data_IF_517835630192
#
_entry.id   IF_517835630192
#
_cell.length_a   1.000
_cell.length_b   1.000
_cell.length_c   1.000
_cell.angle_alpha   90.00
_cell.angle_beta   90.00
_cell.angle_gamma   90.00
#
_symmetry.space_group_name_H-M   'P 1'
#
loop_
_entity.id
_entity.type
_entity.pdbx_description
1 polymer ?
#
# COMPACT_ATOMS: atom_id res chain seq x y z
N UNK A 1 14.54 5.38 19.30
CA UNK A 1 12.93 5.75 19.06
C UNK A 1 12.59 6.50 18.43
N UNK A 2 12.79 6.95 16.94
CA UNK A 2 11.90 7.80 16.22
C UNK A 2 11.38 6.97 15.07
N UNK A 3 10.28 7.42 14.56
CA UNK A 3 10.22 6.74 13.05
C UNK A 3 9.07 6.38 12.29
N UNK A 4 7.79 5.47 13.37
CA UNK A 4 7.29 4.42 12.80
C UNK A 4 5.32 4.88 12.52
N UNK A 5 5.01 6.07 13.25
CA UNK A 5 3.72 6.43 13.68
C UNK A 5 3.01 7.74 13.11
N UNK A 6 3.92 8.32 12.15
CA UNK A 6 3.75 9.73 11.76
C UNK A 6 2.99 9.99 10.47
N UNK A 7 2.16 8.95 9.65
CA UNK A 7 1.92 9.70 8.38
C UNK A 7 0.13 9.58 8.18
N UNK A 8 -0.42 9.13 8.99
CA UNK A 8 -1.88 8.33 8.94
C UNK A 8 -2.77 9.39 10.18
N UNK A 9 -2.66 10.18 11.27
CA UNK A 9 -2.80 10.21 12.13
C UNK A 9 -3.52 12.15 11.56
N UNK A 10 -2.96 11.98 10.50
CA UNK A 10 -2.99 13.82 10.04
C UNK A 10 -5.00 13.68 9.10
N UNK A 11 -5.50 12.63 8.77
CA UNK A 11 -6.18 12.98 8.18
C UNK A 11 -7.72 12.53 8.84
N UNK A 12 -7.90 13.74 9.46
CA UNK A 12 -9.37 14.10 10.56
C UNK A 12 -10.22 14.67 9.54
N UNK A 13 -10.20 14.64 7.85
CA UNK A 13 -11.02 15.01 7.10
C UNK A 13 -12.44 13.86 7.22
N UNK A 14 -13.60 14.50 7.81
CA UNK A 14 -14.84 13.52 6.92
C UNK A 14 -14.89 12.54 5.61
N UNK A 15 -14.43 13.02 4.94
CA UNK A 15 -14.52 12.51 3.56
C UNK A 15 -12.94 11.70 3.44
N UNK A 16 -12.00 11.03 4.25
CA UNK A 16 -10.82 10.28 4.46
C UNK A 16 -11.36 9.29 5.65
N UNK A 17 -12.58 9.23 6.05
CA UNK A 17 -12.77 8.24 7.38
C UNK A 17 -12.62 6.80 6.52
N UNK A 18 -13.35 6.60 5.72
CA UNK A 18 -13.34 5.12 4.99
C UNK A 18 -12.00 4.88 4.57
N UNK A 19 -11.02 5.54 4.09
CA UNK A 19 -9.64 5.30 3.88
C UNK A 19 -8.91 4.52 5.40
N UNK A 20 -9.17 5.63 6.23
CA UNK A 20 -8.53 5.13 7.92
C UNK A 20 -9.30 3.92 8.06
N UNK A 21 -10.46 3.55 8.21
CA UNK A 21 -10.93 2.13 8.12
C UNK A 21 -10.07 0.98 7.48
N UNK A 22 -9.94 1.44 6.08
CA UNK A 22 -9.39 0.49 5.22
C UNK A 22 -7.91 0.42 5.65
N UNK A 23 -7.25 1.46 6.05
CA UNK A 23 -5.70 1.02 6.29
C UNK A 23 -5.69 0.21 7.44
N UNK A 24 -6.95 0.59 8.55
CA UNK A 24 -6.76 -0.29 10.03
C UNK A 24 -7.12 -1.72 9.75
N UNK A 25 -8.13 -2.15 8.38
CA UNK A 25 -8.68 -3.55 8.27
C UNK A 25 -7.33 -3.93 7.46
N UNK A 26 -6.40 -3.34 6.45
CA UNK A 26 -5.20 -3.52 5.98
C UNK A 26 -4.26 -4.49 6.98
N UNK A 27 -4.27 -3.90 8.49
CA UNK A 27 -3.20 -4.03 9.34
C UNK A 27 -3.79 -4.97 10.59
N UNK A 28 -5.39 -5.50 10.00
CA UNK A 28 -5.85 -6.25 11.03
C UNK A 28 -5.19 -7.92 11.33
N UNK A 29 -5.35 -8.80 12.19
CA UNK A 29 -4.87 -10.02 12.35
C UNK A 29 -5.85 -10.88 11.48
N UNK A 30 -6.81 -10.43 11.02
CA UNK A 30 -7.61 -11.58 10.31
C UNK A 30 -7.62 -11.34 9.06
N UNK A 31 -7.16 -12.68 8.39
CA UNK A 31 -6.78 -12.78 7.01
C UNK A 31 -7.79 -12.31 6.05
N UNK A 32 -9.12 -12.85 6.42
CA UNK A 32 -10.61 -12.24 5.70
C UNK A 32 -11.10 -10.90 5.21
N UNK A 33 -10.61 -10.03 6.49
CA UNK A 33 -10.22 -8.75 6.89
C UNK A 33 -9.52 -7.84 5.91
N UNK A 34 -8.38 -8.23 5.64
CA UNK A 34 -7.21 -8.08 4.79
C UNK A 34 -7.56 -8.04 3.50
N UNK A 35 -8.49 -9.56 2.94
CA UNK A 35 -8.21 -9.95 1.64
C UNK A 35 -9.57 -8.77 1.40
N UNK A 36 -10.66 -8.49 2.14
CA UNK A 36 -11.59 -7.58 1.65
C UNK A 36 -11.02 -6.39 1.13
N UNK A 37 -10.09 -6.04 2.55
CA UNK A 37 -9.27 -4.83 1.91
C UNK A 37 -8.66 -4.13 1.11
N UNK A 38 -8.01 -5.57 0.56
CA UNK A 38 -7.12 -5.56 -0.62
C UNK A 38 -8.02 -5.32 -2.04
N UNK A 39 -9.21 -6.00 -1.89
CA UNK A 39 -10.02 -5.56 -3.02
C UNK A 39 -10.49 -4.13 -2.90
N UNK A 40 -11.13 -3.42 -2.27
CA UNK A 40 -11.29 -1.97 -1.97
C UNK A 40 -9.79 -1.18 -2.00
N UNK A 41 -8.91 -1.91 -2.50
CA UNK A 41 -8.07 -0.91 -2.22
C UNK A 41 -7.94 -0.07 -4.00
N UNK A 42 -8.04 -0.68 -4.78
CA UNK A 42 -8.63 0.22 -5.93
C UNK A 42 -9.49 1.62 -5.76
N UNK A 43 -10.01 1.21 -5.24
CA UNK A 43 -11.38 2.34 -4.96
C UNK A 43 -10.61 3.84 -4.07
N UNK A 44 -9.51 2.81 -3.20
CA UNK A 44 -9.17 4.11 -2.01
C UNK A 44 -7.87 5.26 -2.82
N UNK A 45 -7.50 3.97 -3.91
CA UNK A 45 -6.04 4.78 -4.87
C UNK A 45 -6.79 5.89 -5.63
N UNK A 46 -7.89 5.24 -6.58
CA UNK A 46 -8.65 6.66 -6.65
C UNK A 46 -8.99 7.98 -6.26
N UNK A 47 -9.51 7.73 -4.48
CA UNK A 47 -10.10 8.76 -4.03
C UNK A 47 -8.38 9.88 -3.76
N UNK A 48 -7.21 8.57 -3.24
CA UNK A 48 -6.11 9.78 -2.56
C UNK A 48 -5.39 10.10 -4.48
N UNK A 49 -5.83 9.52 -5.81
CA UNK A 49 -4.56 9.89 -6.43
C UNK A 49 -3.63 8.94 -6.67
N UNK A 50 -2.88 9.31 -7.49
CA UNK A 50 -1.60 8.67 -7.96
C UNK A 50 -0.54 8.86 -7.09
N UNK A 51 -0.11 10.03 -6.92
CA UNK A 51 0.60 10.50 -6.40
C UNK A 51 0.97 10.41 -4.75
N UNK A 52 -0.12 9.83 -3.81
CA UNK A 52 -0.15 9.46 -2.57
C UNK A 52 -0.30 8.15 -2.92
N UNK A 53 -0.69 7.23 -3.98
CA UNK A 53 -0.67 6.04 -4.11
C UNK A 53 0.79 5.32 -4.25
N UNK A 54 1.69 6.17 -4.93
CA UNK A 54 2.62 5.89 -4.93
C UNK A 54 3.83 5.84 -3.54
N UNK A 55 3.31 6.99 -3.33
CA UNK A 55 4.58 8.06 -2.51
C UNK A 55 4.23 7.19 -0.35
N UNK A 56 2.74 6.94 -0.70
CA UNK A 56 2.36 6.07 1.08
C UNK A 56 1.86 4.94 1.30
N UNK A 57 1.18 4.38 -0.05
CA UNK A 57 -0.02 3.72 0.09
C UNK A 57 0.88 2.36 -0.49
N UNK A 58 1.86 2.63 -1.28
CA UNK A 58 2.73 1.30 -1.70
C UNK A 58 3.71 0.89 -1.06
N UNK A 59 4.24 2.00 -0.37
CA UNK A 59 5.28 1.35 0.77
C UNK A 59 4.71 0.79 1.76
N UNK A 60 3.61 1.26 2.22
CA UNK A 60 2.50 0.80 3.37
C UNK A 60 2.49 -0.66 2.74
N UNK A 61 1.69 -0.74 2.27
CA UNK A 61 1.76 -2.22 1.08
C UNK A 61 3.08 -3.33 1.27
N UNK A 62 4.04 -2.15 0.85
CA UNK A 62 5.32 -3.35 1.25
C UNK A 62 5.61 -3.57 2.19
N UNK A 63 5.71 -2.50 3.45
CA UNK A 63 6.32 -3.02 4.95
C UNK A 63 5.08 -3.99 5.42
N UNK A 64 4.02 -3.94 5.60
CA UNK A 64 2.75 -4.56 5.97
C UNK A 64 2.54 -6.39 5.61
N UNK A 65 2.71 -6.35 4.04
CA UNK A 65 2.32 -7.14 3.90
C UNK A 65 3.43 -8.50 3.28
N UNK A 66 3.67 -9.95 3.74
CA UNK A 66 4.83 -10.43 4.15
C UNK A 66 4.28 -11.66 4.53
N UNK A 67 3.40 -11.93 5.41
CA UNK A 67 3.37 -12.89 6.05
C UNK A 67 2.34 -14.24 5.34
N UNK A 68 1.29 -14.29 4.28
CA UNK A 68 0.36 -15.01 4.11
C UNK A 68 0.12 -15.38 2.48
N UNK A 69 0.21 -16.43 2.01
CA UNK A 69 0.77 -16.24 0.71
C UNK A 69 -1.02 -16.38 -0.18
N UNK A 70 -2.07 -16.53 0.16
CA UNK A 70 -3.12 -15.98 -0.15
C UNK A 70 -3.48 -14.47 -0.39
N UNK A 71 -3.14 -13.95 0.81
CA UNK A 71 -2.99 -12.72 0.81
C UNK A 71 -2.07 -12.19 -0.15
N UNK A 72 -1.03 -11.99 -0.32
CA UNK A 72 0.29 -11.97 -1.26
C UNK A 72 -0.74 -12.22 -2.67
N UNK A 73 -0.87 -13.12 -3.19
CA UNK A 73 -1.49 -13.68 -4.32
C UNK A 73 -2.43 -12.42 -4.54
N UNK A 74 -3.71 -12.55 -3.83
CA UNK A 74 -5.03 -11.12 -3.87
C UNK A 74 -4.44 -9.69 -4.26
N UNK A 75 -3.23 -9.74 -3.92
CA UNK A 75 -2.37 -8.24 -3.60
C UNK A 75 -2.04 -8.01 -4.85
N UNK A 76 -1.30 -8.77 -5.47
CA UNK A 76 -0.60 -9.13 -6.96
C UNK A 76 -1.24 -9.05 -7.61
N UNK A 77 -2.51 -9.51 -7.78
CA UNK A 77 -3.89 -9.31 -8.81
C UNK A 77 -4.31 -7.82 -8.43
N UNK A 78 -4.41 -7.26 -7.78
CA UNK A 78 -4.73 -6.04 -7.46
C UNK A 78 -3.76 -4.96 -7.76
N UNK A 79 -2.68 -5.07 -7.30
CA UNK A 79 -1.34 -4.72 -8.04
C UNK A 79 -1.38 -4.46 -9.99
N UNK A 80 -1.56 -6.03 -10.18
CA UNK A 80 -1.37 -6.02 -11.86
C UNK A 80 -2.46 -4.91 -12.49
N UNK A 81 -3.80 -4.62 -11.44
CA UNK A 81 -4.92 -3.28 -11.97
C UNK A 81 -4.53 -2.26 -11.69
N UNK A 82 -3.53 -2.30 -10.78
CA UNK A 82 -2.98 -0.64 -10.47
C UNK A 82 -2.09 0.25 -11.26
N UNK A 83 -1.87 -0.47 -12.61
CA UNK A 83 -0.82 0.55 -13.24
C UNK A 83 -1.56 1.43 -13.86
N UNK A 84 -3.17 1.77 -14.54
CA UNK A 84 -3.73 2.99 -14.25
C UNK A 84 -3.97 3.86 -13.12
N UNK A 85 -3.95 3.21 -11.94
CA UNK A 85 -4.21 3.86 -10.50
C UNK A 85 -2.82 4.72 -10.40
N UNK A 86 -1.52 4.04 -10.79
CA UNK A 86 -0.45 4.89 -10.37
C UNK A 86 0.26 6.26 -11.41
N UNK A 87 -0.38 6.22 -12.52
CA UNK A 87 -0.11 7.20 -13.82
C UNK A 87 -0.09 6.46 -14.88
N UNK A 88 0.17 5.38 -14.97
CA UNK A 88 -0.23 4.97 -16.04
C UNK A 88 1.51 3.72 -16.24
N UNK A 89 2.07 3.58 -17.30
CA UNK A 89 2.77 2.75 -17.60
C UNK A 89 3.82 2.97 -17.62
N UNK A 90 3.99 4.55 -16.89
CA UNK A 90 5.59 5.15 -16.74
C UNK A 90 6.12 4.65 -15.44
N UNK A 91 4.47 4.55 -14.66
CA UNK A 91 4.81 3.84 -12.98
C UNK A 91 4.81 2.63 -12.72
N UNK A 92 4.58 2.35 -13.44
CA UNK A 92 4.55 0.67 -13.48
C UNK A 92 5.95 0.19 -12.98
N UNK A 93 6.62 0.89 -12.64
CA UNK A 93 8.02 0.09 -12.38
C UNK A 93 8.04 0.36 -10.64
N UNK A 94 6.86 1.40 -10.21
CA UNK A 94 6.49 1.54 -8.33
C UNK A 94 6.01 0.24 -8.08
N UNK A 95 5.54 -0.54 -8.94
CA UNK A 95 4.80 -2.73 -8.36
C UNK A 95 5.90 -2.99 -8.27
N UNK A 96 7.30 -3.10 -9.23
CA UNK A 96 7.78 -4.03 -9.44
C UNK A 96 8.71 -3.62 -8.23
N UNK A 97 8.66 -2.64 -7.42
CA UNK A 97 9.77 -2.47 -6.14
C UNK A 97 8.82 -3.50 -4.69
N UNK A 98 7.60 -4.01 -5.20
CA UNK A 98 7.39 -4.89 -4.07
C UNK A 98 8.05 -6.22 -3.51
N UNK A 99 8.66 -6.43 -4.73
CA UNK A 99 10.17 -7.44 -4.12
C UNK A 99 11.72 -7.04 -4.17
N UNK A 100 11.65 -5.84 -5.07
CA UNK A 100 13.05 -5.26 -4.88
C UNK A 100 13.39 -4.96 -3.26
N UNK A 101 13.34 -5.59 -2.66
CA UNK A 101 14.48 -5.47 -1.26
C UNK A 101 15.33 -4.39 -1.12
N UNK A 102 15.58 -3.31 -0.95
CA UNK A 102 16.56 -2.58 -0.93
C UNK A 102 17.91 -3.16 -0.52
N UNK A 103 18.61 -3.01 -2.35
CA UNK A 103 20.02 -4.04 -1.88
C UNK A 103 20.49 -2.05 -2.55
N UNK A 104 20.10 -1.32 -1.60
CA UNK A 104 20.90 -0.36 -1.37
C UNK A 104 21.93 -0.08 -0.28
N UNK A 105 22.88 -0.66 -0.49
CA UNK A 105 24.70 -0.08 -0.39
C UNK A 105 25.05 0.32 1.15
N UNK A 106 25.36 -0.50 2.07
CA UNK A 106 26.39 -0.45 2.70
C UNK A 106 26.98 0.21 1.80
N UNK A 107 27.42 1.78 2.04
CA UNK A 107 28.18 3.20 1.44
C UNK A 107 28.80 4.15 3.03
N UNK A 108 29.51 3.59 3.57
CA UNK A 108 29.92 4.09 4.30
C UNK A 108 31.03 3.49 4.66
N UNK A 109 32.55 4.15 4.30
CA UNK A 109 33.51 3.71 4.35
C UNK A 109 34.11 5.27 4.81
#
# INVERSE_FOLDING_TARGET
AAGGERTWRAYRDDSLYPIAVLIDELCNEDVQLRLNSIKKLSTIALALGVERTRSELLPFLTDTIYDEDEVLLALAEQLGNFTGLVGGPDFAHCLLLFKGGTLRRTGQY
#
